data_IF_385857084982
#
_entry.id   IF_385857084982
#
_cell.length_a   1.000
_cell.length_b   1.000
_cell.length_c   1.000
_cell.angle_alpha   90.00
_cell.angle_beta   90.00
_cell.angle_gamma   90.00
#
_symmetry.space_group_name_H-M   'P 1'
#
loop_
_entity.id
_entity.type
_entity.pdbx_description
1 polymer ?
#
# COMPACT_ATOMS: atom_id res chain seq x y z
N UNK A 1 -0.27 41.12 -18.81
CA UNK A 1 0.85 40.99 -17.50
C UNK A 1 0.88 40.70 -16.34
N UNK A 2 -0.12 40.35 -15.63
CA UNK A 2 -0.27 40.43 -14.03
C UNK A 2 0.31 38.62 -13.83
N UNK A 3 0.26 37.56 -14.88
CA UNK A 3 0.72 36.42 -15.28
C UNK A 3 2.24 36.07 -14.94
N UNK A 4 2.67 36.66 -16.08
CA UNK A 4 3.80 36.63 -16.50
C UNK A 4 5.17 36.96 -14.77
N UNK A 5 4.65 37.87 -14.33
CA UNK A 5 5.41 38.27 -12.81
C UNK A 5 5.35 36.95 -11.88
N UNK A 6 4.16 35.83 -12.11
CA UNK A 6 3.70 35.11 -11.21
C UNK A 6 4.72 33.94 -11.38
N UNK A 7 5.50 34.06 -12.29
CA UNK A 7 6.16 32.68 -12.80
C UNK A 7 7.62 32.98 -12.78
N UNK A 8 8.00 34.26 -12.46
CA UNK A 8 9.52 34.49 -11.75
C UNK A 8 9.55 34.61 -10.39
N UNK A 9 8.11 34.35 -9.28
CA UNK A 9 8.72 34.46 -7.86
C UNK A 9 8.52 33.13 -7.46
N UNK A 10 8.12 32.04 -8.33
CA UNK A 10 8.85 30.50 -8.03
C UNK A 10 10.15 30.36 -7.98
N UNK A 11 10.98 30.39 -6.73
CA UNK A 11 12.41 29.63 -7.11
C UNK A 11 12.76 28.59 -7.50
N UNK A 12 13.13 29.02 -8.48
CA UNK A 12 13.42 27.52 -9.96
C UNK A 12 15.04 27.53 -9.01
N UNK A 13 15.86 27.94 -8.11
CA UNK A 13 16.47 27.74 -7.47
C UNK A 13 16.07 26.68 -6.38
N UNK A 14 15.48 26.30 -5.52
CA UNK A 14 14.48 25.43 -4.55
C UNK A 14 14.38 24.11 -5.14
N UNK A 15 13.95 24.62 -6.38
CA UNK A 15 13.49 23.27 -7.34
C UNK A 15 14.55 22.54 -8.14
N UNK A 16 15.52 23.43 -8.39
CA UNK A 16 16.85 23.22 -8.77
C UNK A 16 17.84 22.28 -8.01
N UNK A 17 17.78 22.80 -6.58
CA UNK A 17 17.98 22.31 -4.88
C UNK A 17 18.16 21.30 -5.28
N UNK A 18 16.40 20.92 -4.85
CA UNK A 18 15.92 19.72 -4.69
C UNK A 18 15.89 18.74 -6.17
N UNK A 19 15.62 19.10 -6.74
CA UNK A 19 16.44 18.21 -8.43
C UNK A 19 17.92 17.68 -8.31
N UNK A 20 18.63 18.78 -7.70
CA UNK A 20 19.92 18.42 -8.06
C UNK A 20 20.53 17.47 -6.92
N UNK A 21 19.65 17.68 -5.85
CA UNK A 21 19.60 16.04 -4.63
C UNK A 21 19.30 15.02 -5.53
N UNK A 22 18.17 14.89 -6.02
CA UNK A 22 17.95 13.82 -6.95
C UNK A 22 18.37 13.46 -8.05
N UNK A 23 19.09 14.21 -8.71
CA UNK A 23 20.00 13.92 -9.78
C UNK A 23 21.11 13.44 -9.56
N UNK A 24 21.85 14.14 -8.60
CA UNK A 24 23.06 13.51 -7.80
C UNK A 24 23.59 11.80 -7.36
N UNK A 25 21.98 11.67 -6.62
CA UNK A 25 21.59 10.02 -6.16
C UNK A 25 21.22 8.96 -6.85
N UNK A 26 20.43 9.26 -8.08
CA UNK A 26 20.40 8.87 -9.78
C UNK A 26 22.00 8.71 -10.26
N UNK A 27 22.93 9.43 -10.43
CA UNK A 27 24.06 9.28 -11.20
C UNK A 27 24.87 8.62 -9.83
N UNK A 28 24.94 7.97 -8.79
CA UNK A 28 25.34 7.14 -7.59
C UNK A 28 25.46 5.95 -7.62
N UNK A 29 23.97 5.46 -8.49
CA UNK A 29 23.57 4.30 -8.32
C UNK A 29 23.48 3.86 -10.05
N UNK A 30 24.21 4.53 -11.06
CA UNK A 30 24.40 3.96 -12.20
C UNK A 30 25.91 3.95 -12.43
N UNK A 31 26.37 3.39 -11.51
CA UNK A 31 28.35 3.15 -11.41
C UNK A 31 28.58 1.64 -10.85
N UNK A 32 27.77 0.51 -11.68
CA UNK A 32 28.49 -0.27 -11.65
C UNK A 32 28.17 -1.11 -12.98
N UNK A 33 29.22 -1.38 -14.08
CA UNK A 33 28.81 -1.69 -14.98
C UNK A 33 28.52 -1.03 -16.53
N UNK A 34 29.77 -0.73 -17.33
CA UNK A 34 30.35 -0.58 -18.40
C UNK A 34 31.62 -0.50 -18.94
N UNK A 35 32.51 -1.57 -19.13
CA UNK A 35 33.65 -1.41 -19.75
C UNK A 35 33.17 -0.54 -21.49
N UNK A 36 34.48 0.11 -21.78
CA UNK A 36 34.51 0.41 -23.17
C UNK A 36 33.76 1.73 -23.54
N UNK A 37 34.27 2.51 -24.14
CA UNK A 37 34.57 2.95 -25.59
C UNK A 37 34.69 4.55 -25.84
N UNK A 38 35.70 5.25 -25.37
CA UNK A 38 36.44 6.27 -26.21
C UNK A 38 35.95 7.72 -26.05
N UNK A 39 36.11 8.51 -25.26
CA UNK A 39 36.20 10.01 -25.57
C UNK A 39 36.67 10.55 -27.16
N UNK A 40 36.10 11.40 -27.65
CA UNK A 40 36.18 12.35 -28.06
C UNK A 40 35.85 13.72 -27.92
N UNK A 41 36.70 14.45 -27.71
CA UNK A 41 36.35 16.05 -27.58
C UNK A 41 36.36 16.52 -28.68
N UNK A 42 35.41 17.41 -29.07
CA UNK A 42 35.83 18.57 -29.98
C UNK A 42 34.87 19.83 -29.81
N UNK A 43 35.90 20.77 -30.01
CA UNK A 43 35.83 22.25 -29.52
C UNK A 43 34.93 23.37 -30.37
N UNK A 44 34.47 24.28 -30.03
CA UNK A 44 33.77 25.28 -30.38
C UNK A 44 34.45 25.98 -31.61
N UNK A 45 33.72 26.67 -33.09
CA UNK A 45 34.15 27.87 -33.75
C UNK A 45 33.00 28.35 -34.38
N UNK A 46 32.91 29.85 -34.46
CA UNK A 46 31.81 30.30 -35.02
C UNK A 46 32.20 31.10 -36.49
N UNK A 47 30.78 31.51 -36.65
CA UNK A 47 30.90 32.52 -37.72
C UNK A 47 30.21 32.28 -39.65
N UNK A 48 28.90 32.12 -39.62
CA UNK A 48 28.33 32.57 -40.74
C UNK A 48 28.72 32.91 -42.31
N UNK A 49 27.96 31.91 -43.00
CA UNK A 49 27.69 33.45 -44.37
C UNK A 49 26.32 32.61 -44.75
N UNK A 50 25.78 33.45 -45.53
CA UNK A 50 24.05 33.27 -46.48
C UNK A 50 24.37 32.54 -47.58
N UNK A 51 23.33 32.26 -48.20
CA UNK A 51 22.16 32.18 -49.25
C UNK A 51 22.07 30.03 -50.22
N UNK A 52 21.00 30.39 -49.95
CA UNK A 52 20.22 29.53 -50.74
C UNK A 52 18.54 29.39 -50.45
N UNK A 53 17.86 30.35 -50.83
CA UNK A 53 16.62 30.10 -51.09
C UNK A 53 16.31 28.80 -52.49
N UNK A 54 15.69 27.93 -51.56
CA UNK A 54 14.68 27.12 -52.65
C UNK A 54 13.92 26.05 -51.37
N UNK A 55 12.62 26.16 -51.19
CA UNK A 55 11.98 24.83 -50.75
C UNK A 55 12.02 24.91 -49.43
N UNK A 56 11.22 25.55 -48.51
CA UNK A 56 10.52 25.40 -47.24
C UNK A 56 9.06 24.56 -47.75
N UNK A 57 8.95 23.55 -48.75
CA UNK A 57 7.55 22.65 -48.01
C UNK A 57 8.12 21.49 -47.59
N UNK A 58 8.60 21.49 -46.47
CA UNK A 58 9.05 20.25 -45.81
C UNK A 58 8.00 20.32 -44.35
N UNK A 59 6.91 20.21 -43.69
CA UNK A 59 6.37 19.55 -42.96
C UNK A 59 6.65 20.03 -41.38
N UNK A 60 6.22 21.28 -41.22
CA UNK A 60 5.75 21.69 -40.00
C UNK A 60 4.52 21.27 -39.59
N UNK A 61 3.91 19.97 -39.91
CA UNK A 61 2.61 19.74 -39.63
C UNK A 61 2.63 18.68 -39.06
N UNK A 62 2.63 18.48 -37.79
CA UNK A 62 2.40 17.55 -36.61
C UNK A 62 3.06 18.05 -35.04
N UNK A 63 3.01 19.59 -34.94
CA UNK A 63 3.17 19.63 -33.52
C UNK A 63 2.22 20.28 -32.93
N UNK A 64 0.83 20.10 -33.17
CA UNK A 64 -0.71 20.67 -32.74
C UNK A 64 -0.27 19.09 -32.28
N UNK A 65 0.13 19.93 -30.54
CA UNK A 65 -0.39 19.18 -29.53
C UNK A 65 -2.06 18.80 -29.89
N UNK A 66 -2.37 17.77 -30.03
CA UNK A 66 -3.72 17.47 -30.40
C UNK A 66 -3.65 16.93 -28.59
N UNK A 67 -4.27 18.31 -27.75
CA UNK A 67 -4.19 18.68 -26.68
C UNK A 67 -5.69 17.16 -26.73
N UNK A 68 -5.41 15.94 -26.43
CA UNK A 68 -6.38 14.74 -26.43
C UNK A 68 -6.62 15.01 -25.02
N UNK A 69 -8.44 16.04 -24.58
CA UNK A 69 -9.03 15.73 -23.80
C UNK A 69 -8.96 14.79 -23.16
N UNK A 70 -8.12 13.70 -22.70
CA UNK A 70 -8.55 12.24 -22.07
C UNK A 70 -9.92 12.30 -21.60
N UNK A 71 -10.87 11.85 -22.22
CA UNK A 71 -12.03 11.49 -21.90
C UNK A 71 -12.29 10.93 -20.50
N UNK A 72 -12.26 11.56 -19.21
CA UNK A 72 -12.24 11.63 -18.16
C UNK A 72 -12.02 12.65 -17.05
N UNK A 73 -13.16 13.48 -17.40
CA UNK A 73 -14.05 14.88 -16.62
C UNK A 73 -13.79 14.78 -14.99
N UNK A 74 -12.87 15.23 -14.63
CA UNK A 74 -12.51 14.95 -13.13
C UNK A 74 -13.34 15.38 -12.04
N UNK A 75 -14.29 14.63 -11.21
CA UNK A 75 -15.37 14.79 -10.66
C UNK A 75 -14.78 15.50 -9.41
N UNK A 76 -15.44 16.26 -9.18
CA UNK A 76 -14.75 16.69 -7.73
C UNK A 76 -15.23 15.99 -6.19
N UNK A 77 -14.71 16.04 -5.81
CA UNK A 77 -14.69 15.59 -4.35
C UNK A 77 -16.45 15.57 -3.62
N UNK A 78 -17.49 15.23 -3.51
CA UNK A 78 -18.71 15.34 -3.00
C UNK A 78 -18.60 14.85 -1.59
N UNK A 79 -18.38 13.59 -1.50
CA UNK A 79 -18.66 13.24 -0.47
C UNK A 79 -17.87 12.37 0.61
N UNK A 80 -17.16 12.96 2.05
CA UNK A 80 -16.64 12.31 2.56
C UNK A 80 -16.34 10.67 3.02
N UNK A 81 -17.50 9.71 2.56
CA UNK A 81 -17.36 8.34 2.23
C UNK A 81 -16.64 8.05 1.38
N UNK A 82 -16.32 8.87 0.50
CA UNK A 82 -15.73 8.11 -0.89
C UNK A 82 -13.86 7.95 -0.61
N UNK A 83 -13.94 8.61 0.19
CA UNK A 83 -12.38 8.58 0.83
C UNK A 83 -11.71 7.45 1.26
N UNK A 84 -12.53 6.77 1.83
CA UNK A 84 -12.51 5.16 2.34
C UNK A 84 -11.84 4.10 1.49
N UNK A 85 -11.15 3.60 1.67
CA UNK A 85 -10.49 2.77 0.48
C UNK A 85 -11.01 1.84 0.25
N UNK A 86 -12.00 1.24 0.81
CA UNK A 86 -12.71 -0.42 0.37
C UNK A 86 -14.14 0.80 0.49
N UNK A 87 -14.58 2.14 -0.17
CA UNK A 87 -15.99 2.48 -0.40
C UNK A 87 -16.33 1.74 -1.84
N UNK A 88 -15.71 1.94 -2.78
CA UNK A 88 -15.53 1.44 -4.17
C UNK A 88 -15.84 -0.18 -4.63
N UNK A 89 -15.64 -0.57 -3.61
CA UNK A 89 -15.44 -2.11 -3.34
C UNK A 89 -16.30 -3.03 -2.69
N UNK A 90 -16.72 -2.01 -1.65
CA UNK A 90 -17.99 -2.28 -0.96
C UNK A 90 -19.38 -1.87 -1.85
N UNK A 91 -19.09 -1.05 -2.10
CA UNK A 91 -19.99 -0.31 -3.48
C UNK A 91 -20.54 -1.41 -4.33
N UNK A 92 -19.39 -1.78 -5.05
CA UNK A 92 -19.23 -2.94 -6.39
C UNK A 92 -20.14 -4.00 -5.97
N UNK A 93 -19.52 -4.89 -4.64
CA UNK A 93 -19.98 -5.82 -4.24
C UNK A 93 -21.57 -6.01 -3.77
N UNK A 94 -22.00 -4.65 -3.29
CA UNK A 94 -23.05 -4.67 -3.41
C UNK A 94 -24.19 -4.72 -4.36
N UNK A 95 -23.70 -4.70 -5.37
CA UNK A 95 -24.54 -4.73 -6.57
C UNK A 95 -25.04 -5.67 -7.40
N UNK A 96 -26.29 -5.97 -7.25
CA UNK A 96 -26.80 -7.72 -7.73
C UNK A 96 -26.39 -8.24 -9.07
N UNK A 97 -26.16 -9.41 -9.34
CA UNK A 97 -26.24 -10.30 -10.47
C UNK A 97 -27.30 -9.60 -11.28
N UNK A 98 -27.47 -9.14 -12.06
CA UNK A 98 -28.55 -9.13 -12.81
C UNK A 98 -27.68 -8.63 -14.10
N UNK A 99 -28.70 -8.45 -15.12
CA UNK A 99 -28.54 -7.95 -16.95
C UNK A 99 -28.04 -6.88 -16.72
N UNK A 100 -26.29 -6.44 -17.25
CA UNK A 100 -25.81 -5.18 -17.57
C UNK A 100 -24.89 -4.97 -15.89
N UNK A 101 -24.71 -6.23 -15.40
CA UNK A 101 -23.84 -6.32 -14.20
C UNK A 101 -22.43 -5.46 -14.44
N UNK A 102 -21.67 -6.34 -15.44
CA UNK A 102 -20.46 -5.64 -16.01
C UNK A 102 -20.29 -4.07 -16.74
N UNK A 103 -21.15 -3.83 -16.80
CA UNK A 103 -21.62 -2.33 -16.81
C UNK A 103 -21.35 -1.38 -16.19
N UNK A 104 -22.31 -1.74 -14.99
CA UNK A 104 -22.01 -1.21 -13.66
C UNK A 104 -21.38 -1.06 -13.24
N UNK A 105 -20.48 -2.13 -13.09
CA UNK A 105 -19.20 -2.04 -12.66
C UNK A 105 -17.99 -1.51 -13.22
N UNK A 106 -18.32 -1.37 -14.43
CA UNK A 106 -17.47 0.35 -15.19
C UNK A 106 -17.88 0.88 -14.66
N UNK A 107 -18.98 1.80 -14.35
CA UNK A 107 -19.42 2.64 -14.23
C UNK A 107 -19.05 3.03 -12.70
N UNK A 108 -18.77 2.41 -11.82
CA UNK A 108 -18.45 2.26 -10.43
C UNK A 108 -16.93 2.59 -10.60
N UNK A 109 -16.44 1.98 -11.55
CA UNK A 109 -14.58 1.84 -11.75
C UNK A 109 -14.36 3.43 -12.17
N UNK A 110 -15.45 4.05 -13.61
CA UNK A 110 -14.93 5.33 -14.29
C UNK A 110 -15.25 6.33 -12.65
N UNK A 111 -16.23 6.55 -12.18
CA UNK A 111 -16.54 7.08 -10.80
C UNK A 111 -15.61 6.81 -9.59
N UNK A 112 -14.88 5.83 -9.16
CA UNK A 112 -13.59 6.12 -8.81
C UNK A 112 -12.34 6.59 -9.19
N UNK A 113 -12.03 5.74 -10.39
CA UNK A 113 -10.70 6.72 -11.16
C UNK A 113 -10.91 8.29 -11.03
N UNK A 114 -12.29 8.91 -11.72
CA UNK A 114 -12.38 9.90 -11.70
C UNK A 114 -12.58 10.65 -10.22
N UNK A 115 -12.73 10.55 -9.10
CA UNK A 115 -12.84 11.23 -8.05
C UNK A 115 -11.55 10.74 -7.22
N UNK A 116 -10.19 9.52 -7.55
CA UNK A 116 -9.25 9.37 -6.98
C UNK A 116 -8.43 10.24 -7.33
N UNK A 117 -8.30 10.76 -8.47
CA UNK A 117 -7.58 11.88 -9.38
C UNK A 117 -7.75 13.20 -8.56
N UNK A 118 -8.63 13.52 -8.01
CA UNK A 118 -8.57 15.12 -6.53
C UNK A 118 -7.71 14.45 -5.69
N UNK A 119 -7.04 15.79 -5.30
CA UNK A 119 -6.04 15.33 -3.88
C UNK A 119 -6.82 15.27 -2.73
N UNK A 120 -7.63 15.92 -2.46
CA UNK A 120 -8.36 15.75 -1.56
C UNK A 120 -8.36 13.67 -1.00
N UNK A 121 -8.33 13.22 -2.09
CA UNK A 121 -8.56 11.58 -2.05
C UNK A 121 -8.05 10.48 -2.40
N UNK A 122 -6.18 11.80 -2.70
CA UNK A 122 -5.40 10.59 -2.45
C UNK A 122 -5.25 10.24 -0.71
N UNK A 123 -5.50 8.89 -0.61
CA UNK A 123 -5.42 7.56 0.43
C UNK A 123 -4.99 7.49 1.16
N UNK A 124 -4.13 8.71 1.72
CA UNK A 124 -2.98 8.81 1.99
C UNK A 124 -1.66 9.89 2.43
N UNK A 125 -2.57 10.80 2.70
CA UNK A 125 -1.91 11.71 3.79
C UNK A 125 -3.95 11.55 4.91
N UNK A 126 -3.95 10.30 5.29
CA UNK A 126 -4.64 10.46 6.71
C UNK A 126 -4.33 11.34 7.58
N UNK A 127 -5.37 12.49 7.95
CA UNK A 127 -4.50 13.43 8.98
C UNK A 127 -5.61 12.75 10.05
N UNK A 128 -4.87 12.90 11.26
CA UNK A 128 -6.17 11.94 12.51
C UNK A 128 -6.81 12.85 12.60
N UNK A 129 -7.51 14.19 12.16
CA UNK A 129 -8.59 14.92 12.13
C UNK A 129 -8.95 15.42 10.50
N UNK A 130 -9.57 15.25 10.17
CA UNK A 130 -10.19 15.79 8.96
C UNK A 130 -10.71 17.28 8.31
N UNK A 131 -9.85 17.88 9.90
CA UNK A 131 -10.49 19.65 9.76
C UNK A 131 -9.70 20.56 8.95
N UNK A 132 -10.13 20.90 7.91
CA UNK A 132 -8.98 21.59 6.59
C UNK A 132 -9.11 23.07 8.07
N UNK A 133 -9.50 23.22 8.90
CA UNK A 133 -8.79 24.62 10.02
C UNK A 133 -8.02 24.29 11.04
N UNK A 134 -7.52 22.59 10.87
CA UNK A 134 -6.48 22.44 12.13
C UNK A 134 -5.77 21.65 11.86
N UNK A 135 -4.75 21.66 10.47
CA UNK A 135 -4.12 21.15 10.34
C UNK A 135 -2.67 21.87 9.92
N UNK A 136 -2.94 23.18 9.82
CA UNK A 136 -1.46 23.92 9.64
C UNK A 136 -1.71 25.08 10.95
N UNK A 137 -0.28 25.43 11.41
CA UNK A 137 -0.11 25.81 12.88
C UNK A 137 -0.90 27.47 12.44
N UNK A 138 -1.39 27.85 13.82
CA UNK A 138 -1.96 28.96 13.80
C UNK A 138 -0.70 30.14 13.76
N UNK A 139 -0.20 31.25 13.31
CA UNK A 139 1.05 31.90 12.61
C UNK A 139 0.33 33.09 13.17
N UNK A 140 0.72 34.10 14.01
CA UNK A 140 0.43 35.00 14.69
C UNK A 140 1.11 35.88 13.27
N UNK A 141 -0.06 37.39 12.20
CA UNK A 141 0.40 37.50 11.21
C UNK A 141 0.69 39.20 11.63
N UNK A 142 0.77 39.25 13.22
CA UNK A 142 1.70 40.53 13.80
C UNK A 142 3.10 40.41 13.69
N UNK A 143 3.64 39.08 13.95
CA UNK A 143 4.68 38.94 14.10
C UNK A 143 5.83 39.44 13.26
N UNK A 144 6.81 39.71 13.76
CA UNK A 144 7.81 40.11 12.56
C UNK A 144 8.16 39.18 11.36
N UNK A 145 8.23 39.16 10.35
CA UNK A 145 9.13 38.24 9.51
C UNK A 145 10.83 37.32 10.06
N UNK A 146 10.49 36.26 9.65
CA UNK A 146 11.88 35.80 10.73
C UNK A 146 13.20 36.50 10.15
N UNK A 147 13.43 37.20 9.33
CA UNK A 147 14.67 37.82 8.80
C UNK A 147 15.17 38.88 9.87
N UNK A 148 13.79 39.74 10.23
CA UNK A 148 13.75 41.01 11.51
C UNK A 148 13.60 40.46 12.51
N UNK A 149 13.44 39.02 13.13
CA UNK A 149 13.25 38.74 14.35
C UNK A 149 14.29 39.20 15.51
N UNK A 150 15.49 38.80 15.06
CA UNK A 150 16.51 39.12 16.02
C UNK A 150 17.12 40.72 16.00
N UNK A 151 16.56 41.74 15.00
CA UNK A 151 16.37 42.67 15.12
C UNK A 151 16.42 43.61 16.30
N UNK A 152 16.92 44.37 16.97
CA UNK A 152 16.38 44.79 18.24
C UNK A 152 15.45 46.43 18.35
N UNK A 153 16.59 46.75 16.95
CA UNK A 153 16.10 48.26 16.28
C UNK A 153 14.42 47.87 16.51
N UNK A 154 13.96 47.43 15.78
CA UNK A 154 12.49 46.88 15.49
C UNK A 154 11.63 46.84 16.94
N UNK A 155 11.82 46.99 18.28
CA UNK A 155 11.28 46.67 19.54
C UNK A 155 10.85 47.83 19.98
N UNK A 156 12.00 48.97 19.17
CA UNK A 156 11.64 50.47 19.90
C UNK A 156 10.99 51.57 18.39
N UNK A 157 10.77 50.59 17.64
CA UNK A 157 10.34 51.57 16.06
C UNK A 157 9.04 51.89 16.27
N UNK A 158 8.66 52.97 15.37
CA UNK A 158 7.23 53.20 15.84
C UNK A 158 6.44 52.08 15.38
N UNK A 159 4.78 52.11 15.58
CA UNK A 159 4.09 51.30 15.18
C UNK A 159 3.71 51.21 13.93
N UNK A 160 3.76 51.93 13.02
CA UNK A 160 3.91 51.69 11.36
C UNK A 160 5.31 51.26 10.63
N UNK A 161 6.40 51.28 11.75
CA UNK A 161 7.14 50.81 10.86
C UNK A 161 7.05 49.14 11.49
N UNK A 162 6.59 49.05 12.70
CA UNK A 162 6.53 46.85 13.03
C UNK A 162 5.50 46.79 12.09
N UNK A 163 4.32 47.42 11.61
CA UNK A 163 3.55 46.89 10.75
C UNK A 163 4.14 46.48 9.65
N UNK A 164 4.71 46.98 8.44
CA UNK A 164 5.65 47.22 7.56
C UNK A 164 6.49 46.10 7.24
N UNK A 165 7.23 45.65 8.39
CA UNK A 165 8.33 44.28 8.95
C UNK A 165 7.13 43.33 9.42
N UNK A 166 5.76 43.07 9.27
CA UNK A 166 5.00 42.42 9.90
C UNK A 166 4.70 41.25 8.67
N UNK A 167 4.51 40.16 9.39
CA UNK A 167 3.70 39.16 7.91
C UNK A 167 2.95 39.24 7.57
N UNK A 168 1.93 40.61 7.69
CA UNK A 168 0.70 41.24 7.47
C UNK A 168 1.04 41.64 6.12
N UNK A 169 2.41 42.37 5.83
CA UNK A 169 2.88 43.09 4.74
C UNK A 169 3.52 42.03 3.96
N UNK A 170 4.00 40.77 4.27
CA UNK A 170 4.88 40.39 3.77
C UNK A 170 4.12 39.75 2.42
N UNK A 171 5.46 38.27 1.90
CA UNK A 171 4.90 37.52 0.79
C UNK A 171 4.68 36.47 1.59
N UNK A 172 3.79 35.76 0.64
CA UNK A 172 3.17 34.06 1.18
C UNK A 172 4.22 33.11 1.58
N UNK A 173 5.51 33.61 1.00
CA UNK A 173 6.68 32.86 1.54
C UNK A 173 7.00 32.74 3.27
N UNK A 174 6.36 34.19 3.76
CA UNK A 174 7.24 34.32 4.66
C UNK A 174 5.97 33.49 5.71
N UNK A 175 4.82 33.79 5.20
CA UNK A 175 3.96 32.39 6.22
C UNK A 175 4.26 31.01 5.88
N UNK A 176 4.61 30.60 4.68
CA UNK A 176 5.25 29.27 4.91
C UNK A 176 6.31 28.69 5.74
N UNK A 177 7.29 30.35 5.68
CA UNK A 177 8.39 29.78 6.29
C UNK A 177 7.93 29.14 7.99
N UNK A 178 7.02 30.27 8.26
CA UNK A 178 6.46 30.41 9.84
C UNK A 178 6.10 29.02 10.03
N UNK A 179 5.16 28.34 9.11
CA UNK A 179 4.21 27.04 9.29
C UNK A 179 6.05 25.80 9.53
N UNK A 180 6.37 26.34 8.53
CA UNK A 180 7.65 25.02 8.27
C UNK A 180 8.56 24.93 9.75
N UNK A 181 8.79 26.13 10.28
CA UNK A 181 9.61 26.72 11.60
C UNK A 181 9.12 25.87 12.55
N UNK A 182 7.64 26.47 13.01
CA UNK A 182 6.72 26.07 13.87
C UNK A 182 6.44 24.20 13.89
N UNK A 183 6.16 23.67 12.97
CA UNK A 183 6.02 22.18 12.67
C UNK A 183 7.37 21.47 12.99
N UNK A 184 8.55 22.41 13.03
CA UNK A 184 10.02 21.79 12.94
C UNK A 184 10.26 22.09 14.03
N UNK A 185 10.19 22.90 14.91
CA UNK A 185 10.48 23.29 16.75
C UNK A 185 9.42 22.42 17.06
N UNK A 186 8.52 21.61 16.75
CA UNK A 186 7.70 20.63 17.83
C UNK A 186 8.32 19.57 18.13
N UNK A 187 9.04 18.96 16.67
CA UNK A 187 9.89 17.60 16.56
C UNK A 187 11.35 17.87 16.45
N UNK A 188 11.92 19.01 16.59
CA UNK A 188 13.61 18.88 16.77
C UNK A 188 13.81 18.36 17.81
N UNK A 189 14.96 17.77 18.03
CA UNK A 189 15.44 17.41 19.46
C UNK A 189 16.38 18.42 20.09
N UNK A 190 17.50 19.44 18.44
CA UNK A 190 18.40 20.42 18.87
C UNK A 190 17.84 21.76 18.65
N UNK A 191 18.00 22.54 19.26
CA UNK A 191 17.79 24.33 18.61
C UNK A 191 18.21 23.97 17.44
N UNK A 192 19.55 23.80 16.52
CA UNK A 192 20.39 24.28 15.58
C UNK A 192 20.13 22.71 14.46
N UNK A 193 19.21 21.91 15.22
CA UNK A 193 19.01 20.72 14.34
C UNK A 193 18.10 20.91 13.12
N UNK A 194 18.70 21.17 11.77
CA UNK A 194 17.96 21.43 10.29
C UNK A 194 17.69 19.74 9.55
N UNK A 195 18.35 18.74 9.54
CA UNK A 195 18.95 17.90 8.89
C UNK A 195 18.51 16.54 9.68
N UNK A 196 18.26 16.53 10.36
CA UNK A 196 17.49 14.69 11.17
C UNK A 196 16.23 14.40 10.37
N UNK A 197 15.91 12.94 10.48
CA UNK A 197 14.84 12.82 9.69
C UNK A 197 13.06 13.15 10.19
N UNK A 198 13.57 13.50 11.69
CA UNK A 198 12.31 14.31 12.10
C UNK A 198 12.16 15.60 11.55
N UNK A 199 13.12 16.34 11.65
CA UNK A 199 13.36 17.85 10.84
C UNK A 199 12.76 18.21 9.70
N UNK A 200 13.27 16.53 8.83
CA UNK A 200 12.85 16.21 7.51
C UNK A 200 11.58 16.07 7.19
N UNK A 201 10.37 14.82 8.12
CA UNK A 201 9.52 14.81 8.20
C UNK A 201 8.96 15.92 8.32
N UNK A 202 9.10 16.63 9.54
CA UNK A 202 7.94 18.16 10.06
C UNK A 202 8.30 18.83 8.28
N UNK A 203 9.36 19.37 8.06
CA UNK A 203 9.42 19.86 6.45
C UNK A 203 8.73 19.46 5.22
N UNK A 204 8.50 18.44 5.31
CA UNK A 204 7.46 17.58 4.12
C UNK A 204 6.18 17.77 4.22
N UNK A 205 5.82 17.54 5.84
CA UNK A 205 4.40 18.11 5.97
C UNK A 205 4.33 19.38 6.26
N UNK A 206 5.09 20.43 6.49
CA UNK A 206 4.25 21.51 6.43
C UNK A 206 4.42 22.09 4.53
N UNK A 207 4.95 21.44 4.11
CA UNK A 207 4.68 21.52 2.56
C UNK A 207 3.67 21.18 2.27
N UNK A 208 3.60 19.99 2.21
CA UNK A 208 2.01 19.26 1.80
C UNK A 208 1.06 19.98 2.40
N UNK A 209 0.95 20.38 3.54
CA UNK A 209 -0.47 20.97 4.02
C UNK A 209 -0.44 22.49 3.30
N UNK A 210 0.88 22.97 3.54
CA UNK A 210 0.60 24.32 2.60
C UNK A 210 -0.06 24.64 1.35
N UNK A 211 0.92 23.65 0.75
CA UNK A 211 0.71 23.21 -0.93
C UNK A 211 -1.07 22.69 -1.16
N UNK A 212 -1.50 21.82 -0.51
CA UNK A 212 -3.00 21.51 -0.73
C UNK A 212 -3.62 22.53 -0.12
N UNK A 213 -3.48 23.37 0.99
CA UNK A 213 -4.48 24.99 0.94
C UNK A 213 -4.60 25.58 0.14
N UNK A 214 -3.32 25.54 -0.49
CA UNK A 214 -2.97 26.67 -1.99
C UNK A 214 -3.76 25.53 -2.91
N UNK A 215 -3.63 24.75 -3.27
CA UNK A 215 -4.45 23.76 -4.28
C UNK A 215 -6.01 24.04 -4.10
N UNK A 216 -6.71 23.85 -2.62
CA UNK A 216 -7.96 24.37 -2.50
C UNK A 216 -8.64 25.62 -2.56
N UNK A 217 -7.42 26.24 -2.67
CA UNK A 217 -7.69 27.88 -2.52
C UNK A 217 -7.95 28.28 -4.54
N UNK A 218 -6.95 27.79 -5.34
CA UNK A 218 -7.28 27.80 -6.44
C UNK A 218 -8.18 27.11 -7.31
N UNK A 219 -9.11 28.17 -8.19
CA UNK A 219 -9.94 27.59 -9.20
C UNK A 219 -9.68 26.43 -9.90
N UNK A 220 -8.54 26.65 -10.82
CA UNK A 220 -8.05 25.71 -11.41
C UNK A 220 -6.60 24.51 -10.39
N UNK A 221 -6.68 23.36 -10.61
CA UNK A 221 -5.60 22.21 -9.85
C UNK A 221 -4.92 22.01 -10.84
N UNK A 222 -3.41 22.90 -10.83
CA UNK A 222 -2.57 22.63 -12.32
C UNK A 222 -1.90 21.25 -11.81
N UNK A 223 -1.19 20.93 -13.11
CA UNK A 223 -0.53 18.93 -12.87
C UNK A 223 0.55 19.26 -12.10
N UNK A 224 1.47 20.66 -12.34
CA UNK A 224 2.91 20.64 -11.41
C UNK A 224 2.78 20.64 -10.15
N UNK A 225 2.04 21.61 -9.31
CA UNK A 225 1.53 21.44 -7.95
C UNK A 225 1.02 20.26 -7.53
N UNK A 226 0.15 19.55 -8.15
CA UNK A 226 -0.25 18.03 -7.88
C UNK A 226 0.38 16.91 -7.50
N UNK A 227 1.84 17.16 -8.70
CA UNK A 227 2.78 16.11 -8.80
C UNK A 227 4.31 16.54 -8.00
N UNK A 228 4.27 17.72 -7.34
CA UNK A 228 5.32 18.32 -6.27
C UNK A 228 4.69 17.86 -5.10
N UNK A 229 3.21 18.09 -4.58
CA UNK A 229 2.70 17.02 -3.18
C UNK A 229 2.71 16.36 -3.26
N UNK A 230 2.44 15.31 -4.72
CA UNK A 230 2.73 13.78 -4.34
C UNK A 230 3.96 13.38 -4.12
N UNK A 231 5.21 14.06 -4.94
CA UNK A 231 6.55 13.83 -4.57
C UNK A 231 7.07 13.82 -3.07
N UNK A 232 6.48 14.94 -2.38
CA UNK A 232 6.61 15.64 -0.73
C UNK A 232 6.14 14.40 0.05
N UNK A 233 4.85 13.67 -0.34
CA UNK A 233 3.64 13.08 0.23
C UNK A 233 4.97 11.49 0.59
N UNK A 234 5.07 10.72 -0.78
CA UNK A 234 6.33 9.89 -1.10
C UNK A 234 7.71 10.13 -0.32
N UNK A 235 8.20 11.02 -0.36
CA UNK A 235 9.68 11.80 0.05
C UNK A 235 8.79 10.96 1.80
N UNK A 236 8.67 11.89 2.28
CA UNK A 236 7.81 11.45 3.93
C UNK A 236 7.54 10.52 3.82
N UNK A 237 6.89 9.51 3.19
CA UNK A 237 7.09 7.97 3.43
C UNK A 237 7.93 7.24 3.71
N UNK A 238 9.24 7.60 2.93
CA UNK A 238 10.51 6.97 3.19
C UNK A 238 10.93 7.52 4.48
N UNK A 239 11.09 8.57 5.04
CA UNK A 239 11.88 9.09 5.99
C UNK A 239 11.02 8.76 7.04
N UNK A 240 9.64 8.79 7.30
CA UNK A 240 8.93 7.47 8.23
C UNK A 240 9.35 6.61 8.55
N UNK A 241 9.36 5.51 7.86
CA UNK A 241 10.17 4.31 7.44
C UNK A 241 11.54 3.87 7.86
N UNK A 242 12.22 4.83 7.16
CA UNK A 242 13.85 5.07 8.07
C UNK A 242 13.62 5.55 9.41
N UNK A 243 13.12 5.96 9.90
CA UNK A 243 12.97 6.57 11.31
C UNK A 243 12.02 5.39 11.85
N UNK A 244 11.41 4.48 11.44
CA UNK A 244 11.09 3.92 12.27
C UNK A 244 11.87 2.34 12.08
N UNK A 245 12.74 2.44 11.75
CA UNK A 245 13.70 1.25 11.09
C UNK A 245 14.77 1.76 12.43
N UNK A 246 15.16 3.37 12.55
CA UNK A 246 16.41 3.42 13.56
C UNK A 246 15.87 3.34 14.87
N UNK A 247 14.64 4.25 15.14
CA UNK A 247 14.13 4.48 16.12
C UNK A 247 12.63 4.74 16.24
N UNK A 248 12.40 3.64 17.33
CA UNK A 248 10.58 3.43 17.33
C UNK A 248 10.04 4.50 18.08
N UNK A 249 10.73 5.35 19.22
CA UNK A 249 10.65 5.72 20.13
C UNK A 249 10.08 7.13 19.46
N UNK A 250 11.04 7.94 18.58
CA UNK A 250 11.36 9.22 18.14
C UNK A 250 10.58 8.96 16.75
N UNK A 251 10.18 8.06 16.42
CA UNK A 251 8.74 7.43 14.99
C UNK A 251 7.49 8.38 15.98
N UNK A 252 7.11 7.52 17.05
CA UNK A 252 5.94 7.80 17.76
C UNK A 252 5.43 9.34 18.03
N UNK A 253 6.65 9.57 18.42
CA UNK A 253 6.68 11.35 19.42
C UNK A 253 6.73 12.18 18.04
N UNK A 254 7.01 12.10 16.33
CA UNK A 254 6.77 12.46 15.18
C UNK A 254 4.71 12.22 15.16
N UNK A 255 4.61 11.22 15.06
CA UNK A 255 3.16 10.97 14.31
C UNK A 255 2.05 11.67 15.80
N UNK A 256 2.75 11.48 16.55
CA UNK A 256 1.59 12.47 18.22
C UNK A 256 1.63 13.96 17.44
N UNK A 257 3.21 14.40 17.34
CA UNK A 257 3.13 15.61 17.45
C UNK A 257 2.60 16.50 16.45
N UNK A 258 3.00 15.78 15.06
CA UNK A 258 2.36 16.48 13.59
C UNK A 258 1.28 15.61 13.47
N UNK A 259 0.36 14.73 13.89
CA UNK A 259 -0.84 14.56 14.03
C UNK A 259 -0.68 13.67 12.35
N UNK A 260 -0.07 12.77 12.17
CA UNK A 260 0.28 11.97 10.95
C UNK A 260 -0.32 10.24 10.98
N UNK A 261 -1.15 10.03 10.51
CA UNK A 261 -1.60 8.95 10.62
C UNK A 261 -0.86 8.06 9.55
N UNK A 262 0.26 6.56 10.09
CA UNK A 262 0.90 6.31 9.63
C UNK A 262 0.73 4.72 8.96
N UNK A 263 0.55 4.53 7.26
CA UNK A 263 -0.17 3.45 6.93
C UNK A 263 0.66 2.77 5.93
N UNK A 264 1.20 1.34 6.44
CA UNK A 264 2.10 0.58 5.93
C UNK A 264 1.70 0.20 4.02
N UNK A 265 1.97 0.82 2.81
CA UNK A 265 1.40 0.45 2.04
C UNK A 265 1.28 -1.47 1.83
N UNK A 266 0.55 -1.61 1.30
CA UNK A 266 0.72 -3.31 1.06
C UNK A 266 1.25 -3.44 -0.11
N UNK A 267 1.59 -4.99 -0.37
CA UNK A 267 2.37 -5.28 -1.57
C UNK A 267 1.95 -5.37 -2.30
N UNK A 268 2.43 -4.89 -3.80
CA UNK A 268 1.84 -5.17 -5.42
C UNK A 268 1.13 -6.00 -5.72
N UNK A 269 1.13 -7.39 -4.94
CA UNK A 269 0.98 -8.43 -5.25
C UNK A 269 0.08 -8.50 -4.43
N UNK A 270 -0.51 -8.17 -3.63
CA UNK A 270 -2.00 -7.68 -2.72
C UNK A 270 -2.69 -7.25 -3.28
N UNK A 271 -2.27 -6.02 -4.01
CA UNK A 271 -2.98 -4.65 -4.92
C UNK A 271 -3.87 -5.06 -5.89
N UNK A 272 -5.17 -4.76 -5.96
CA UNK A 272 -5.90 -5.32 -6.64
C UNK A 272 -5.59 -4.19 -7.94
N UNK A 273 -5.92 -4.80 -9.37
CA UNK A 273 -5.03 -4.69 -10.62
C UNK A 273 -5.92 -3.34 -10.89
N UNK A 274 -5.26 -2.20 -11.76
CA UNK A 274 -6.23 -0.86 -11.72
C UNK A 274 -6.71 -0.43 -12.86
N UNK A 275 -6.14 -1.53 -13.49
CA UNK A 275 -7.34 -1.46 -15.42
C UNK A 275 -8.54 -2.02 -15.01
N UNK A 276 -9.18 -1.16 -15.70
CA UNK A 276 -10.88 -1.23 -16.13
C UNK A 276 -11.18 -2.67 -15.79
N UNK A 277 -11.06 -3.76 -16.80
CA UNK A 277 -11.00 -5.39 -17.20
C UNK A 277 -10.04 -5.80 -15.73
N UNK A 278 -9.27 -5.72 -15.40
CA UNK A 278 -8.68 -6.10 -14.08
C UNK A 278 -9.85 -6.35 -12.64
N UNK A 279 -9.82 -4.91 -12.63
CA UNK A 279 -10.47 -4.27 -10.93
C UNK A 279 -11.82 -5.36 -11.31
N UNK A 280 -12.76 -5.06 -12.70
CA UNK A 280 -14.10 -5.78 -12.83
C UNK A 280 -13.80 -7.27 -12.47
N UNK A 281 -12.53 -8.23 -13.07
CA UNK A 281 -12.61 -9.31 -12.79
C UNK A 281 -12.28 -9.99 -11.10
N UNK A 282 -11.67 -8.93 -10.84
CA UNK A 282 -11.08 -8.94 -9.15
C UNK A 282 -12.59 -8.96 -8.71
N UNK A 283 -13.24 -7.91 -8.33
CA UNK A 283 -14.86 -7.80 -7.79
C UNK A 283 -15.75 -9.21 -8.21
N UNK A 284 -15.65 -9.48 -9.29
CA UNK A 284 -16.42 -10.55 -10.08
C UNK A 284 -15.92 -11.91 -9.06
N UNK A 285 -14.60 -12.11 -8.87
CA UNK A 285 -13.86 -13.26 -8.32
C UNK A 285 -14.33 -13.53 -6.91
N UNK A 286 -14.17 -12.11 -6.45
CA UNK A 286 -14.71 -11.89 -5.11
C UNK A 286 -15.86 -12.09 -4.42
N UNK A 287 -16.56 -12.20 -5.28
CA UNK A 287 -17.85 -11.91 -5.67
C UNK A 287 -18.31 -13.64 -5.66
N UNK A 288 -17.82 -14.26 -6.64
CA UNK A 288 -17.77 -15.35 -6.37
C UNK A 288 -17.62 -16.58 -5.26
N UNK A 289 -16.67 -15.97 -5.03
CA UNK A 289 -15.91 -16.64 -3.90
C UNK A 289 -17.36 -16.90 -2.24
N UNK A 290 -17.34 -15.45 -2.10
CA UNK A 290 -18.81 -15.11 -1.10
C UNK A 290 -19.53 -15.87 -1.23
N UNK A 291 -20.20 -16.28 -2.39
CA UNK A 291 -21.91 -17.03 -2.83
C UNK A 291 -21.04 -18.04 -2.82
N UNK A 292 -19.83 -18.80 -3.16
CA UNK A 292 -19.20 -20.25 -3.35
C UNK A 292 -19.56 -20.40 -1.12
N UNK A 293 -18.57 -19.50 -1.01
CA UNK A 293 -18.35 -19.54 0.75
C UNK A 293 -19.94 -19.90 1.80
N UNK A 294 -21.05 -18.67 0.81
CA UNK A 294 -22.37 -18.95 1.41
C UNK A 294 -23.01 -20.28 0.88
N UNK A 295 -22.75 -20.70 -0.12
CA UNK A 295 -23.12 -22.07 -0.46
C UNK A 295 -22.64 -23.10 0.47
N UNK A 296 -21.34 -22.84 0.97
CA UNK A 296 -20.86 -24.30 1.04
C UNK A 296 -21.54 -24.21 2.80
N UNK A 297 -21.77 -23.13 3.60
CA UNK A 297 -22.04 -23.25 4.65
C UNK A 297 -23.28 -23.53 5.03
N UNK A 298 -24.34 -22.89 3.71
CA UNK A 298 -26.19 -23.31 3.89
C UNK A 298 -25.93 -25.32 3.82
N UNK A 299 -24.97 -25.53 3.02
CA UNK A 299 -25.04 -26.97 2.22
C UNK A 299 -23.87 -27.63 3.66
N UNK A 300 -23.36 -27.83 4.29
CA UNK A 300 -22.63 -27.90 5.46
C UNK A 300 -23.60 -27.91 6.41
N UNK A 301 -24.33 -27.00 7.08
CA UNK A 301 -25.77 -27.08 7.82
C UNK A 301 -26.61 -28.25 7.87
N UNK A 302 -27.03 -28.41 5.84
CA UNK A 302 -27.45 -29.66 5.84
C UNK A 302 -27.25 -31.19 6.51
N UNK A 303 -25.98 -30.78 6.14
CA UNK A 303 -25.19 -32.27 6.20
C UNK A 303 -24.88 -32.59 7.70
N UNK A 304 -25.05 -31.39 8.74
CA UNK A 304 -24.70 -31.60 10.33
C UNK A 304 -26.14 -31.90 10.38
N UNK A 305 -27.43 -31.16 10.39
CA UNK A 305 -28.76 -31.99 10.78
C UNK A 305 -28.76 -33.44 9.60
N UNK A 306 -28.43 -33.95 8.35
CA UNK A 306 -28.51 -35.11 8.26
C UNK A 306 -27.59 -36.32 8.98
N UNK A 307 -26.54 -35.85 9.69
CA UNK A 307 -25.42 -36.25 10.69
C UNK A 307 -26.54 -36.57 12.18
N UNK A 308 -26.99 -35.72 12.65
CA UNK A 308 -27.91 -35.63 13.94
C UNK A 308 -28.78 -36.62 13.49
N UNK A 309 -29.46 -36.81 12.50
CA UNK A 309 -31.09 -37.62 11.86
C UNK A 309 -30.03 -39.09 12.27
N UNK A 310 -29.01 -39.30 11.33
CA UNK A 310 -28.53 -40.77 11.28
C UNK A 310 -28.14 -41.03 12.54
N UNK A 311 -27.25 -40.13 13.44
CA UNK A 311 -26.75 -40.87 14.97
C UNK A 311 -27.83 -40.65 15.69
N UNK A 312 -28.92 -40.39 15.28
CA UNK A 312 -30.33 -40.61 16.30
C UNK A 312 -30.84 -42.06 15.73
N UNK A 313 -30.62 -42.47 14.66
CA UNK A 313 -31.59 -43.78 14.01
C UNK A 313 -30.61 -44.74 14.40
N UNK A 314 -29.20 -45.07 14.36
CA UNK A 314 -28.07 -45.54 14.60
C UNK A 314 -28.15 -45.97 16.34
N UNK A 315 -27.87 -45.31 17.33
CA UNK A 315 -27.84 -45.31 18.50
C UNK A 315 -28.72 -46.52 19.02
N UNK A 316 -30.27 -46.21 18.84
CA UNK A 316 -30.92 -47.63 19.48
C UNK A 316 -30.72 -48.93 18.61
N UNK A 317 -30.01 -48.86 17.37
CA UNK A 317 -29.66 -50.07 16.96
C UNK A 317 -28.60 -50.32 17.63
N UNK A 318 -27.07 -49.59 17.32
CA UNK A 318 -25.63 -50.14 18.31
C UNK A 318 -26.50 -50.60 19.91
N UNK A 319 -27.20 -50.01 20.63
CA UNK A 319 -27.39 -50.65 21.77
C UNK A 319 -28.08 -52.19 21.83
N UNK A 320 -28.83 -52.25 20.87
CA UNK A 320 -29.24 -53.99 20.45
C UNK A 320 -28.54 -54.61 19.91
N UNK A 321 -27.30 -54.12 19.29
CA UNK A 321 -26.20 -55.12 18.71
C UNK A 321 -25.41 -55.22 19.66
N UNK A 322 -24.86 -54.37 20.80
CA UNK A 322 -24.24 -54.92 22.18
C UNK A 322 -25.00 -55.72 22.91
N UNK A 323 -26.41 -55.61 23.06
CA UNK A 323 -27.43 -56.72 23.63
C UNK A 323 -26.92 -57.99 23.67
N UNK A 324 -27.53 -58.16 22.14
CA UNK A 324 -27.39 -58.90 21.32
C UNK A 324 -25.65 -60.08 21.67
N UNK A 325 -24.81 -59.01 21.67
CA UNK A 325 -23.12 -59.14 21.85
C UNK A 325 -22.90 -59.82 22.90
N UNK A 326 -23.43 -58.88 23.85
CA UNK A 326 -23.25 -59.91 25.56
C UNK A 326 -24.03 -61.23 25.71
N UNK A 327 -25.21 -61.23 25.32
CA UNK A 327 -26.10 -62.98 25.40
C UNK A 327 -24.96 -63.87 24.78
N UNK A 328 -24.90 -63.94 23.14
CA UNK A 328 -23.78 -64.35 22.90
C UNK A 328 -22.42 -64.86 23.30
N UNK A 329 -21.75 -64.07 24.13
CA UNK A 329 -20.65 -63.88 24.64
C UNK A 329 -21.32 -65.12 26.40
N UNK A 330 -21.88 -64.71 26.96
CA UNK A 330 -22.68 -65.05 28.21
C UNK A 330 -22.88 -66.82 27.20
N UNK A 331 -23.67 -67.16 26.02
CA UNK A 331 -23.74 -68.32 25.58
C UNK A 331 -22.63 -69.28 25.26
N UNK A 332 -21.57 -68.40 24.59
CA UNK A 332 -20.07 -69.06 24.51
C UNK A 332 -19.45 -69.72 25.98
N UNK A 333 -19.75 -68.75 26.91
CA UNK A 333 -19.32 -68.98 28.17
C UNK A 333 -20.12 -69.94 29.11
N UNK A 334 -20.64 -70.48 28.68
CA UNK A 334 -21.70 -71.49 29.13
C UNK A 334 -21.22 -72.72 28.66
N UNK A 335 -21.04 -72.64 27.02
CA UNK A 335 -20.30 -74.15 26.21
C UNK A 335 -19.10 -74.23 26.15
N UNK A 336 -18.22 -73.40 27.48
CA UNK A 336 -16.70 -73.45 27.52
C UNK A 336 -16.96 -74.17 28.69
N UNK A 337 -18.01 -73.86 29.42
CA UNK A 337 -18.16 -74.69 30.52
C UNK A 337 -18.35 -76.12 30.86
N UNK A 338 -19.11 -76.05 29.86
CA UNK A 338 -20.29 -77.96 29.54
C UNK A 338 -19.33 -78.35 28.47
N UNK A 339 -18.18 -78.31 28.04
CA UNK A 339 -17.45 -78.94 26.95
C UNK A 339 -16.13 -79.59 28.35
N UNK A 340 -16.81 -81.03 28.08
CA UNK A 340 -15.37 -82.27 28.42
C UNK A 340 -13.96 -81.83 28.53
N UNK A 341 -13.15 -82.17 29.44
CA UNK A 341 -11.74 -82.58 29.98
C UNK A 341 -10.58 -81.99 29.57
N UNK A 342 -10.24 -80.71 30.12
CA UNK A 342 -9.13 -79.61 29.13
C UNK A 342 -8.20 -80.73 28.23
N UNK A 343 -8.32 -80.59 26.99
CA UNK A 343 -7.83 -81.17 26.14
C UNK A 343 -5.91 -80.76 26.43
N UNK A 344 -4.91 -82.01 26.65
CA UNK A 344 -3.60 -81.59 27.05
C UNK A 344 -3.13 -81.29 25.71
N UNK A 345 -3.17 -79.97 25.79
CA UNK A 345 -2.58 -79.44 24.82
C UNK A 345 -0.82 -79.75 24.74
N UNK A 346 -0.32 -80.84 23.92
CA UNK A 346 0.81 -81.04 23.93
C UNK A 346 1.46 -80.37 22.57
N UNK A 347 1.92 -79.79 23.63
CA UNK A 347 2.86 -78.27 22.77
C UNK A 347 2.55 -76.97 23.30
N UNK A 348 4.14 -76.41 23.18
CA UNK A 348 4.35 -75.05 23.67
C UNK A 348 3.59 -73.92 22.47
N UNK A 349 2.65 -73.43 22.77
CA UNK A 349 1.93 -72.32 21.92
C UNK A 349 2.98 -71.24 21.78
N UNK A 350 3.79 -71.68 20.77
CA UNK A 350 5.01 -70.36 19.87
C UNK A 350 4.57 -68.79 19.68
N UNK A 351 2.90 -68.48 19.91
CA UNK A 351 2.68 -67.40 19.63
C UNK A 351 2.32 -66.99 17.90
N UNK A 352 1.74 -66.29 17.62
CA UNK A 352 1.80 -65.74 15.97
C UNK A 352 3.23 -65.93 15.41
N UNK A 353 3.88 -66.44 16.42
CA UNK A 353 5.41 -66.58 15.11
C UNK A 353 5.35 -66.44 13.77
N UNK A 354 4.51 -67.39 13.31
CA UNK A 354 4.86 -67.49 11.69
C UNK A 354 3.99 -66.26 10.60
N UNK A 355 2.73 -65.80 11.54
CA UNK A 355 1.90 -64.67 10.74
C UNK A 355 3.17 -63.13 11.06
N UNK A 356 3.73 -62.90 12.61
CA UNK A 356 4.62 -62.06 13.03
C UNK A 356 6.15 -62.05 11.51
N UNK A 357 6.01 -62.88 11.38
CA UNK A 357 7.52 -63.43 10.18
C UNK A 357 6.62 -63.43 9.26
N UNK A 358 5.62 -63.36 8.53
CA UNK A 358 5.43 -63.41 7.34
C UNK A 358 4.86 -61.89 6.93
N UNK A 359 4.61 -60.84 8.44
CA UNK A 359 3.85 -60.12 8.38
C UNK A 359 5.63 -59.21 7.86
N UNK A 360 6.41 -58.97 9.00
CA UNK A 360 7.19 -58.71 8.88
C UNK A 360 8.61 -58.68 7.21
N UNK A 361 8.21 -60.20 7.10
CA UNK A 361 8.53 -60.34 5.60
C UNK A 361 8.15 -59.88 4.70
N UNK A 362 7.09 -59.59 4.11
CA UNK A 362 6.24 -58.95 3.47
C UNK A 362 6.08 -57.48 3.31
N UNK A 363 6.49 -56.91 5.06
CA UNK A 363 6.70 -55.79 5.10
C UNK A 363 8.15 -55.48 4.56
N UNK A 364 9.14 -56.07 4.93
CA UNK A 364 10.76 -56.12 4.55
C UNK A 364 10.97 -56.04 2.86
N UNK A 365 9.69 -57.13 2.22
CA UNK A 365 9.51 -57.24 0.34
C UNK A 365 9.36 -55.85 0.20
N UNK A 366 7.88 -55.36 0.84
CA UNK A 366 7.05 -54.04 0.00
C UNK A 366 7.82 -52.77 0.49
N UNK A 367 8.65 -52.86 1.43
CA UNK A 367 9.19 -51.78 1.82
C UNK A 367 10.54 -51.45 2.44
N UNK A 368 11.11 -52.55 1.35
CA UNK A 368 12.52 -52.30 0.92
C UNK A 368 12.97 -50.96 0.14
N UNK A 369 13.51 -49.71 1.19
CA UNK A 369 13.91 -49.15 0.19
C UNK A 369 14.96 -49.12 -0.61
N UNK A 370 14.82 -49.45 -2.05
CA UNK A 370 15.13 -49.73 -3.43
C UNK A 370 17.37 -49.05 -3.40
N UNK A 371 18.04 -50.40 -3.06
CA UNK A 371 19.22 -49.94 -2.62
C UNK A 371 19.81 -49.87 -4.06
N UNK A 372 18.95 -50.05 -5.27
CA UNK A 372 19.28 -50.17 -6.99
C UNK A 372 19.07 -48.69 -7.45
N UNK A 373 20.12 -47.53 -6.92
CA UNK A 373 19.89 -46.29 -8.07
C UNK A 373 21.65 -45.50 -6.99
N UNK A 374 22.23 -46.06 -6.14
CA UNK A 374 23.32 -44.87 -5.80
C UNK A 374 25.03 -45.43 -5.83
N UNK A 375 24.82 -46.85 -7.03
CA UNK A 375 26.37 -46.92 -7.83
C UNK A 375 26.63 -47.12 -9.13
N UNK A 376 25.87 -46.16 -9.66
CA UNK A 376 25.73 -45.59 -11.12
C UNK A 376 25.97 -44.14 -11.56
N UNK A 377 26.91 -43.51 -10.96
CA UNK A 377 27.60 -42.42 -10.87
C UNK A 377 28.78 -42.44 -10.48
N UNK A 378 30.15 -42.58 -11.31
CA UNK A 378 31.38 -42.44 -11.10
C UNK A 378 32.13 -43.86 -11.65
N UNK A 379 31.71 -44.07 -12.80
CA UNK A 379 33.09 -44.89 -13.31
C UNK A 379 32.92 -44.75 -14.66
N UNK A 380 33.38 -43.38 -15.26
CA UNK A 380 33.76 -42.90 -16.43
C UNK A 380 33.78 -41.64 -17.04
#
# INVERSE_FOLDING_TARGET
MKIVNFILSVDISEVLISLSEVFFFNLCLFKFGFTSCKFVFYIFFSMSFSWFVQSRFLSFSCFMHTRFKWYNIRRPATDTKQADPAYYENLALSVPLAQGYIERLGEIWFEMVSVSRDVNFKRDDFLIKHDSTHWLPHVDIKQPKAEYESVKALETAPESVKKLFSIEFGCRKDLTFQWKRSLMNKVRQNELDTSSLEVRIAKHTALIRHWSQLLSEMKSKPGWLRQSIYISINHRRKLLRLLREQDKESFENVLNQLKIAYYAPPLNEDLPPFTRKGWIEYIIRRKVEMIKEDKLRAHHEILKMRQEIFLSEKEPLLVALDEEEKAICEELNAVVSQKSEPLKVVGEYAGHEIDQISENEMHSYYYMPNKLETERIYLD
#
